data_IF_794538385204
#
_entry.id   IF_794538385204
#
_cell.length_a   1.000
_cell.length_b   1.000
_cell.length_c   1.000
_cell.angle_alpha   90.00
_cell.angle_beta   90.00
_cell.angle_gamma   90.00
#
_symmetry.space_group_name_H-M   'P 1'
#
loop_
_entity.id
_entity.type
_entity.pdbx_description
1 polymer ?
#
# COMPACT_ATOMS: atom_id res chain seq x y z
N UNK A 1 38.28 -24.91 8.05
CA UNK A 1 36.73 -25.12 8.66
C UNK A 1 36.17 -24.24 8.41
N UNK A 2 34.80 -23.77 7.72
CA UNK A 2 34.08 -22.64 7.91
C UNK A 2 32.95 -23.29 8.80
N UNK A 3 32.63 -22.71 10.70
CA UNK A 3 31.67 -23.51 11.25
C UNK A 3 30.38 -22.39 10.89
N UNK A 4 29.41 -22.66 10.35
CA UNK A 4 28.68 -21.39 10.33
C UNK A 4 28.17 -20.93 11.28
N UNK A 5 28.30 -19.12 11.11
CA UNK A 5 27.88 -18.69 12.59
C UNK A 5 26.55 -18.93 14.02
N UNK A 6 26.41 -18.64 14.77
CA UNK A 6 25.33 -19.17 15.19
C UNK A 6 24.23 -18.47 14.83
N UNK A 7 22.85 -18.44 14.87
CA UNK A 7 21.68 -18.17 13.84
C UNK A 7 20.97 -16.71 14.73
N UNK A 8 21.83 -16.62 16.25
CA UNK A 8 21.32 -15.40 16.90
C UNK A 8 22.01 -14.26 16.31
N UNK A 9 23.26 -14.62 15.23
CA UNK A 9 24.00 -13.49 14.67
C UNK A 9 23.67 -13.30 13.16
N UNK A 10 23.20 -14.40 12.69
CA UNK A 10 22.42 -14.12 11.13
C UNK A 10 21.08 -13.39 11.60
N UNK A 11 20.09 -13.17 12.45
CA UNK A 11 19.48 -12.78 12.72
C UNK A 11 19.19 -11.60 13.42
N UNK A 12 20.72 -11.33 14.02
CA UNK A 12 20.74 -9.81 14.76
C UNK A 12 21.51 -8.90 14.00
N UNK A 13 22.32 -9.39 12.91
CA UNK A 13 23.37 -8.76 11.74
C UNK A 13 22.55 -7.56 11.07
N UNK A 14 21.38 -8.03 10.54
CA UNK A 14 20.67 -7.37 9.35
C UNK A 14 20.08 -5.55 10.43
N UNK A 15 19.54 -6.43 11.72
CA UNK A 15 19.16 -4.80 12.25
C UNK A 15 19.85 -3.97 12.64
N UNK A 16 21.93 -4.16 12.87
CA UNK A 16 22.35 -3.92 13.71
C UNK A 16 23.46 -2.87 11.90
N UNK A 17 23.19 -3.29 10.44
CA UNK A 17 23.41 -3.27 9.53
C UNK A 17 21.79 -2.00 8.60
N UNK A 18 21.04 -1.97 9.00
CA UNK A 18 19.79 -1.65 8.73
C UNK A 18 19.59 0.15 9.42
N UNK A 19 20.51 0.68 10.17
CA UNK A 19 19.98 1.55 10.96
C UNK A 19 18.98 1.83 11.53
N UNK A 20 17.69 0.73 11.89
CA UNK A 20 16.27 0.70 11.94
C UNK A 20 15.86 1.22 13.51
N UNK A 21 16.68 1.11 13.87
CA UNK A 21 16.82 1.89 15.55
C UNK A 21 17.95 3.00 15.93
N UNK A 22 17.63 4.48 14.77
CA UNK A 22 18.34 5.00 15.03
C UNK A 22 18.51 5.38 16.67
N UNK A 23 19.96 5.99 16.64
CA UNK A 23 20.34 6.37 18.18
C UNK A 23 19.51 8.20 18.23
N UNK A 24 19.73 8.75 19.68
CA UNK A 24 18.14 9.55 19.58
C UNK A 24 18.50 11.26 18.85
N UNK A 25 19.49 10.99 18.08
CA UNK A 25 20.00 11.73 17.53
C UNK A 25 20.39 11.74 16.17
N UNK A 26 20.17 10.68 15.15
CA UNK A 26 19.91 9.51 14.24
C UNK A 26 19.04 9.93 13.38
N UNK A 27 19.00 9.95 11.74
CA UNK A 27 17.72 10.12 11.15
C UNK A 27 17.26 8.82 11.18
N UNK A 28 15.96 8.86 11.72
CA UNK A 28 15.05 7.59 11.58
C UNK A 28 15.19 7.41 9.82
N UNK A 29 15.39 6.39 8.78
CA UNK A 29 15.33 6.20 7.55
C UNK A 29 14.02 5.47 7.76
N UNK A 30 13.14 5.32 7.76
CA UNK A 30 11.75 4.46 7.35
C UNK A 30 11.90 3.31 6.39
N UNK A 31 11.93 2.21 6.61
CA UNK A 31 11.66 0.91 5.36
C UNK A 31 13.31 0.82 5.01
N UNK A 32 14.36 1.49 5.81
CA UNK A 32 15.84 0.81 4.92
C UNK A 32 15.94 -0.31 5.69
N UNK A 33 15.67 -1.37 4.35
CA UNK A 33 15.32 -2.82 4.70
C UNK A 33 17.34 -3.62 4.08
N UNK A 34 18.03 -4.12 4.96
CA UNK A 34 18.95 -4.19 4.90
C UNK A 34 19.42 -5.99 3.49
N UNK A 35 18.12 -6.22 3.03
CA UNK A 35 17.54 -7.24 2.68
C UNK A 35 16.39 -6.88 1.61
N UNK A 36 16.75 -6.78 0.60
CA UNK A 36 16.19 -6.73 -0.65
C UNK A 36 16.41 -7.03 -2.29
N UNK A 37 15.19 -7.30 -3.23
CA UNK A 37 16.03 -7.92 -4.38
C UNK A 37 16.72 -7.19 -5.37
N UNK A 38 17.86 -7.79 -5.63
CA UNK A 38 18.64 -7.45 -6.65
C UNK A 38 18.54 -7.31 -7.58
N UNK A 39 19.11 -6.93 -8.78
CA UNK A 39 19.16 -7.26 -10.34
C UNK A 39 19.75 -8.34 -10.49
N UNK A 40 19.27 -9.58 -11.03
CA UNK A 40 20.64 -10.35 -10.92
C UNK A 40 20.26 -10.85 -12.55
N UNK A 41 19.41 -10.59 -13.29
CA UNK A 41 19.23 -10.46 -15.19
C UNK A 41 18.66 -11.64 -14.63
N UNK A 42 17.99 -12.05 -14.32
CA UNK A 42 16.99 -13.78 -14.46
C UNK A 42 15.55 -13.57 -13.70
N UNK A 43 15.29 -13.22 -12.45
CA UNK A 43 14.24 -12.93 -11.70
C UNK A 43 14.52 -11.56 -11.70
N UNK A 44 15.01 -10.50 -11.28
CA UNK A 44 14.68 -9.03 -11.59
C UNK A 44 15.49 -8.45 -12.82
N UNK A 45 15.29 -8.25 -13.19
CA UNK A 45 15.14 -7.89 -14.61
C UNK A 45 15.12 -6.37 -14.83
N UNK A 46 15.67 -5.46 -14.83
CA UNK A 46 15.55 -3.64 -15.22
C UNK A 46 14.27 -3.44 -16.22
N UNK A 47 13.63 -4.49 -17.21
CA UNK A 47 12.27 -4.34 -17.32
C UNK A 47 11.32 -5.19 -17.61
N UNK A 48 10.13 -5.26 -18.16
CA UNK A 48 9.16 -5.96 -18.00
C UNK A 48 9.44 -7.36 -18.79
N UNK A 49 10.63 -8.12 -19.25
CA UNK A 49 10.34 -8.95 -20.31
C UNK A 49 10.29 -10.06 -19.99
N UNK A 50 9.89 -10.56 -18.86
CA UNK A 50 9.26 -11.34 -17.97
C UNK A 50 7.92 -11.74 -17.76
N UNK A 51 7.19 -10.83 -18.08
CA UNK A 51 5.54 -10.70 -17.88
C UNK A 51 4.84 -10.79 -18.66
N UNK A 52 3.63 -12.27 -18.80
CA UNK A 52 3.16 -12.00 -19.78
C UNK A 52 1.95 -10.86 -20.39
N UNK A 53 2.13 -10.98 -21.81
CA UNK A 53 1.08 -10.06 -22.52
C UNK A 53 -0.17 -10.20 -21.84
N UNK A 54 -0.95 -8.81 -21.83
CA UNK A 54 -2.49 -8.36 -21.44
C UNK A 54 -2.65 -9.11 -19.85
N UNK A 55 -1.99 -9.57 -19.09
CA UNK A 55 -2.09 -9.74 -17.50
C UNK A 55 -2.55 -8.33 -17.10
N UNK A 56 -3.74 -8.34 -16.47
CA UNK A 56 -4.25 -6.81 -16.01
C UNK A 56 -3.50 -6.91 -14.32
N UNK A 57 -3.31 -5.83 -14.06
CA UNK A 57 -2.61 -5.33 -12.66
C UNK A 57 -3.75 -4.72 -11.84
N UNK A 58 -3.41 -4.82 -10.40
CA UNK A 58 -4.01 -4.01 -9.48
C UNK A 58 -3.34 -3.70 -8.50
N UNK A 59 -3.23 -2.17 -8.29
CA UNK A 59 -2.05 -2.09 -7.68
C UNK A 59 -3.28 -0.64 -6.34
N UNK A 60 -2.74 -0.89 -5.12
CA UNK A 60 -3.08 -0.01 -3.93
C UNK A 60 -2.04 0.47 -2.83
N UNK A 61 -2.75 1.78 -2.86
CA UNK A 61 -1.38 2.55 -1.88
C UNK A 61 -2.82 3.21 -0.60
N UNK A 62 -2.09 2.70 0.25
CA UNK A 62 -2.91 3.58 1.49
C UNK A 62 -2.98 4.53 2.13
N UNK A 63 -3.67 6.02 2.43
CA UNK A 63 -3.34 7.66 2.62
C UNK A 63 -2.98 7.51 4.03
N UNK A 64 -1.27 7.57 4.22
CA UNK A 64 -0.40 7.19 5.21
C UNK A 64 -0.50 8.92 5.68
N UNK A 65 -0.51 9.00 6.78
CA UNK A 65 -0.64 10.56 7.57
C UNK A 65 0.61 10.38 8.27
N UNK A 66 1.66 9.63 8.16
CA UNK A 66 3.27 9.69 8.57
C UNK A 66 3.86 10.67 7.57
N UNK A 67 4.37 11.31 7.81
CA UNK A 67 5.34 12.68 7.19
C UNK A 67 5.25 12.40 5.52
N UNK A 68 4.19 12.98 5.18
CA UNK A 68 3.85 13.23 3.42
C UNK A 68 5.21 13.10 2.59
N UNK A 69 6.15 13.08 2.74
CA UNK A 69 7.40 12.65 2.03
C UNK A 69 7.69 11.06 2.10
N UNK A 70 7.60 10.65 3.41
CA UNK A 70 8.37 8.95 3.47
C UNK A 70 7.26 8.08 2.89
N UNK A 71 5.59 8.43 3.11
CA UNK A 71 4.96 8.02 2.39
C UNK A 71 4.61 8.26 1.08
N UNK A 72 4.66 8.97 0.17
CA UNK A 72 5.16 9.52 -0.73
C UNK A 72 6.36 8.90 -1.54
N UNK A 73 7.29 9.15 -0.73
CA UNK A 73 8.79 8.61 -1.35
C UNK A 73 8.93 6.88 -1.53
N UNK A 74 8.50 6.29 -0.38
CA UNK A 74 8.80 5.19 -0.49
C UNK A 74 7.28 4.38 -1.07
N UNK A 75 6.02 4.30 -1.11
CA UNK A 75 5.00 4.00 -1.65
C UNK A 75 4.02 4.35 -2.91
N UNK A 76 3.95 5.70 -2.48
CA UNK A 76 3.11 6.79 -3.33
C UNK A 76 3.87 6.64 -5.03
N UNK A 77 4.86 7.29 -4.91
CA UNK A 77 5.72 7.76 -6.38
C UNK A 77 6.17 6.45 -7.08
N UNK A 78 6.76 5.02 -6.60
CA UNK A 78 6.93 3.98 -6.73
C UNK A 78 5.69 3.65 -7.79
N UNK A 79 4.74 3.64 -6.81
CA UNK A 79 3.59 2.99 -7.53
C UNK A 79 2.74 4.08 -8.74
N UNK A 80 3.12 5.21 -8.95
CA UNK A 80 2.58 5.40 -9.59
C UNK A 80 3.42 5.84 -11.07
N UNK A 81 4.79 5.77 -11.05
CA UNK A 81 5.61 5.21 -11.87
C UNK A 81 5.36 4.38 -12.26
N UNK A 82 5.51 3.41 -11.99
CA UNK A 82 4.91 1.84 -12.32
C UNK A 82 3.79 1.86 -13.02
N UNK A 83 2.20 2.79 -12.51
CA UNK A 83 1.19 2.78 -12.94
C UNK A 83 1.76 3.47 -14.79
N UNK A 84 2.51 4.46 -14.67
CA UNK A 84 2.69 5.51 -15.68
C UNK A 84 3.19 4.10 -17.00
N UNK A 85 3.95 3.41 -16.23
CA UNK A 85 4.96 2.43 -17.01
C UNK A 85 4.18 1.46 -17.86
N UNK A 86 3.28 0.57 -17.15
CA UNK A 86 1.77 0.25 -18.05
C UNK A 86 1.43 0.92 -18.68
N UNK A 87 0.93 1.73 -18.72
CA UNK A 87 -0.04 2.84 -19.82
C UNK A 87 0.92 3.07 -20.63
N UNK A 88 2.54 3.12 -20.57
CA UNK A 88 3.12 3.53 -21.66
C UNK A 88 3.06 2.12 -22.74
N UNK A 89 2.92 0.71 -22.50
CA UNK A 89 3.12 -0.39 -22.73
C UNK A 89 1.91 -0.82 -23.44
N UNK A 90 0.68 0.04 -23.10
CA UNK A 90 -1.06 -0.22 -23.05
C UNK A 90 -1.31 -1.51 -22.56
N UNK A 91 -0.76 -1.70 -21.69
CA UNK A 91 -1.33 -2.52 -20.62
C UNK A 91 -2.34 -2.57 -19.97
N UNK A 92 -2.98 -3.51 -19.05
CA UNK A 92 -4.71 -2.80 -18.54
C UNK A 92 -3.58 -2.69 -17.06
N UNK A 93 -4.16 -1.49 -16.56
CA UNK A 93 -3.66 -1.13 -14.92
C UNK A 93 -4.93 -0.20 -14.09
N UNK A 94 -5.12 -0.97 -12.80
CA UNK A 94 -5.94 -0.74 -12.15
C UNK A 94 -5.16 -0.19 -11.05
N UNK A 95 -5.55 1.37 -10.50
CA UNK A 95 -4.88 2.14 -9.48
C UNK A 95 -5.98 2.33 -8.33
N UNK A 96 -5.89 1.95 -6.50
CA UNK A 96 -6.50 2.71 -6.06
C UNK A 96 -5.55 3.33 -5.07
N UNK A 97 -6.99 4.01 -4.37
CA UNK A 97 -5.83 4.95 -3.04
C UNK A 97 -7.13 4.41 -1.91
N UNK A 98 -6.22 3.92 -0.49
CA UNK A 98 -7.04 3.88 0.46
C UNK A 98 -6.95 4.52 1.67
N UNK A 99 -8.24 5.60 1.90
CA UNK A 99 -8.63 6.20 2.42
C UNK A 99 -9.29 6.41 3.70
N UNK A 100 -9.98 5.39 4.06
CA UNK A 100 -10.95 4.64 4.98
C UNK A 100 -9.96 5.07 6.36
N UNK A 101 -10.84 5.87 7.11
CA UNK A 101 -10.27 6.08 8.74
C UNK A 101 -11.24 5.43 9.50
N UNK A 102 -11.11 4.00 9.90
CA UNK A 102 -11.77 3.59 11.21
C UNK A 102 -11.90 4.09 12.81
N UNK A 103 -12.98 4.26 13.86
CA UNK A 103 -13.39 5.05 14.62
C UNK A 103 -11.90 4.99 15.38
N UNK A 104 -11.42 3.32 15.63
CA UNK A 104 -9.84 3.17 16.38
C UNK A 104 -8.88 4.24 15.59
N UNK A 105 -8.56 4.23 14.32
CA UNK A 105 -7.61 4.76 13.50
C UNK A 105 -8.02 6.59 13.58
N UNK A 106 -9.01 6.94 14.13
CA UNK A 106 -8.72 8.10 14.30
C UNK A 106 -8.78 8.15 15.71
N UNK A 107 -9.00 7.25 16.94
CA UNK A 107 -8.43 7.76 18.23
C UNK A 107 -7.06 7.04 18.43
N UNK A 108 -6.27 6.70 17.81
CA UNK A 108 -4.78 6.61 17.89
C UNK A 108 -3.92 7.28 17.01
N UNK A 109 -5.17 8.54 16.22
CA UNK A 109 -4.48 9.38 15.33
C UNK A 109 -3.30 8.78 13.67
N UNK A 110 -3.64 7.52 13.89
CA UNK A 110 -3.24 6.62 12.93
C UNK A 110 -3.54 6.94 11.73
N UNK A 111 -4.53 7.40 11.35
CA UNK A 111 -5.01 7.42 9.90
C UNK A 111 -5.22 6.53 9.09
N UNK A 112 -5.29 6.01 7.97
CA UNK A 112 -5.20 5.23 7.30
C UNK A 112 -3.31 4.56 6.62
N UNK A 113 -2.83 4.00 8.52
CA UNK A 113 -1.50 3.65 8.02
C UNK A 113 -1.46 2.18 7.28
N UNK A 114 0.34 2.17 6.78
CA UNK A 114 0.59 1.27 5.46
C UNK A 114 -0.63 0.00 6.21
N UNK A 115 -0.73 -0.48 5.13
CA UNK A 115 -1.56 -1.66 5.03
C UNK A 115 -2.82 -1.72 5.66
N UNK A 116 -3.54 -0.25 5.90
CA UNK A 116 -4.53 -0.70 6.28
C UNK A 116 -5.89 -0.88 5.81
N UNK A 117 -5.79 -1.59 4.35
CA UNK A 117 -6.71 -2.13 3.67
C UNK A 117 -6.90 -3.42 3.90
N UNK A 118 -5.74 -3.96 4.28
CA UNK A 118 -5.99 -5.62 4.34
C UNK A 118 -6.85 -5.90 5.46
N UNK A 119 -7.37 -5.53 6.41
CA UNK A 119 -8.44 -6.23 7.30
C UNK A 119 -9.92 -6.03 6.53
N UNK A 120 -10.04 -4.96 5.68
CA UNK A 120 -11.39 -4.60 4.46
C UNK A 120 -11.15 -5.24 3.46
N UNK A 121 -10.07 -6.37 2.98
CA UNK A 121 -10.09 -7.55 1.90
C UNK A 121 -10.20 -8.33 2.58
N UNK A 122 -9.75 -8.45 3.90
CA UNK A 122 -9.74 -10.69 4.35
C UNK A 122 -11.04 -10.65 5.40
N UNK A 123 -11.83 -9.82 6.36
CA UNK A 123 -12.76 -9.93 7.09
C UNK A 123 -13.90 -9.29 6.86
N UNK A 124 -14.44 -9.21 7.68
CA UNK A 124 -15.82 -8.45 7.54
C UNK A 124 -15.61 -7.58 8.75
N UNK A 125 -15.63 -5.89 8.38
CA UNK A 125 -15.21 -5.13 9.04
C UNK A 125 -16.41 -4.58 10.31
N UNK A 126 -17.02 -5.18 10.52
CA UNK A 126 -18.61 -5.31 11.51
C UNK A 126 -18.66 -4.05 12.54
N UNK A 127 -19.48 -3.59 13.16
CA UNK A 127 -19.26 -2.98 14.72
C UNK A 127 -19.10 -3.23 15.23
N UNK A 128 -18.86 -5.36 15.45
CA UNK A 128 -18.51 -6.15 16.39
C UNK A 128 -17.19 -6.52 15.83
N UNK A 129 -16.43 -6.35 15.44
CA UNK A 129 -14.86 -6.28 14.81
C UNK A 129 -14.09 -5.30 15.61
N UNK A 130 -13.45 -6.08 16.23
CA UNK A 130 -12.05 -5.71 17.60
C UNK A 130 -10.56 -4.70 16.79
N UNK A 131 -10.16 -3.99 16.75
CA UNK A 131 -9.26 -3.38 16.28
C UNK A 131 -8.14 -4.31 16.55
N UNK A 132 -6.86 -4.11 15.95
CA UNK A 132 -6.12 -5.75 16.55
C UNK A 132 -4.92 -5.46 15.22
N UNK A 133 -3.82 -4.28 15.97
CA UNK A 133 -3.21 -4.25 14.83
C UNK A 133 -1.83 -5.30 15.41
N UNK A 134 -1.70 -6.37 14.03
CA UNK A 134 -0.83 -7.32 13.89
C UNK A 134 0.03 -7.50 14.43
N UNK A 135 0.87 -7.33 15.37
CA UNK A 135 2.75 -6.92 15.58
C UNK A 135 3.11 -6.31 16.34
N UNK A 136 2.66 -4.99 16.21
CA UNK A 136 3.46 -3.66 17.18
C UNK A 136 3.11 -3.68 18.41
N UNK A 137 4.09 -4.85 19.03
CA UNK A 137 3.95 -4.57 20.74
C UNK A 137 4.03 -3.18 21.40
N UNK A 138 2.54 -2.21 21.88
CA UNK A 138 2.55 -1.57 22.86
C UNK A 138 1.28 -0.67 21.87
N UNK A 139 1.11 -0.82 20.50
CA UNK A 139 0.36 0.02 19.71
C UNK A 139 -1.27 -0.47 19.87
N UNK A 140 -1.91 -1.14 20.62
CA UNK A 140 -3.28 -1.90 20.64
C UNK A 140 -3.77 -0.39 21.36
N UNK A 141 -4.95 -0.41 20.61
CA UNK A 141 -5.41 0.92 21.87
C UNK A 141 -5.61 0.48 22.65
N UNK A 142 -5.66 1.69 24.05
CA UNK A 142 -6.51 0.87 25.32
C UNK A 142 -7.60 0.80 25.20
N UNK A 143 -8.13 -0.64 25.76
CA UNK A 143 -9.10 -1.43 25.99
C UNK A 143 -10.42 -0.15 25.92
N UNK A 144 -11.36 -0.32 25.00
CA UNK A 144 -12.55 0.99 24.77
C UNK A 144 -13.77 0.12 24.88
N UNK A 145 -14.31 0.63 25.67
CA UNK A 145 -16.09 -0.06 25.19
C UNK A 145 -16.76 0.46 24.10
N UNK A 146 -15.75 1.91 23.73
CA UNK A 146 -16.64 2.00 22.21
C UNK A 146 -16.11 1.20 21.08
N UNK A 147 -16.82 0.84 20.05
CA UNK A 147 -16.61 0.43 18.73
C UNK A 147 -15.90 0.63 18.32
N UNK A 148 -14.91 0.12 17.43
CA UNK A 148 -13.73 0.22 16.72
C UNK A 148 -13.83 0.59 15.04
N UNK A 149 -15.10 0.00 14.70
CA UNK A 149 -15.72 0.13 13.68
C UNK A 149 -16.88 0.67 13.42
N UNK A 150 -17.34 1.18 12.29
CA UNK A 150 -19.04 1.10 12.09
C UNK A 150 -19.83 0.82 10.94
N UNK A 151 -20.97 1.18 10.66
CA UNK A 151 -21.76 0.36 9.24
C UNK A 151 -20.95 1.07 7.99
N UNK A 152 -20.13 1.77 8.32
CA UNK A 152 -19.15 2.34 7.11
C UNK A 152 -17.98 2.01 6.62
N UNK A 153 -17.62 1.32 7.91
CA UNK A 153 -16.25 0.22 7.52
C UNK A 153 -16.95 -1.06 7.24
N UNK A 154 -18.13 -1.91 7.73
CA UNK A 154 -18.77 -2.91 6.92
C UNK A 154 -19.37 -2.37 5.86
N UNK A 155 -19.85 -1.76 5.01
CA UNK A 155 -19.61 -1.39 3.65
C UNK A 155 -18.44 -1.14 2.64
N UNK A 156 -17.42 -0.47 3.29
CA UNK A 156 -15.95 -0.37 2.69
C UNK A 156 -15.79 -1.74 2.29
N UNK A 157 -15.84 -2.41 3.53
CA UNK A 157 -15.18 -3.91 3.62
C UNK A 157 -16.11 -4.66 2.37
N UNK A 158 -17.37 -4.69 2.22
CA UNK A 158 -18.01 -5.27 1.36
C UNK A 158 -17.14 -5.11 -0.36
N UNK A 159 -17.18 -3.49 -0.40
CA UNK A 159 -17.04 -3.03 -1.44
C UNK A 159 -15.10 -3.20 -1.74
N UNK A 160 -14.65 -3.51 -1.27
CA UNK A 160 -13.14 -3.98 -1.42
C UNK A 160 -13.21 -5.57 -1.79
N UNK A 161 -13.39 -6.06 -1.39
CA UNK A 161 -13.94 -7.67 -1.45
C UNK A 161 -14.37 -7.71 -2.25
N UNK A 162 -15.47 -7.04 -2.98
CA UNK A 162 -16.39 -7.36 -4.00
C UNK A 162 -15.30 -7.02 -5.48
N UNK A 163 -14.71 -5.64 -5.35
CA UNK A 163 -13.99 -5.52 -6.19
C UNK A 163 -12.37 -6.82 -6.14
N UNK A 164 -11.75 -7.22 -5.63
CA UNK A 164 -10.67 -7.90 -5.64
C UNK A 164 -11.04 -9.41 -5.95
N UNK A 165 -12.37 -9.90 -5.51
CA UNK A 165 -13.14 -10.79 -6.42
C UNK A 165 -13.50 -10.38 -7.68
N UNK A 166 -13.63 -9.78 -8.21
CA UNK A 166 -14.11 -9.28 -9.44
C UNK A 166 -13.14 -9.12 -10.26
N UNK A 167 -12.07 -8.74 -9.54
CA UNK A 167 -10.24 -8.39 -10.71
C UNK A 167 -9.94 -10.03 -10.30
N UNK A 168 -10.41 -11.02 -9.63
CA UNK A 168 -9.64 -12.25 -9.37
C UNK A 168 -10.40 -12.97 -10.82
N UNK A 169 -11.84 -13.13 -10.54
CA UNK A 169 -12.39 -13.17 -11.29
C UNK A 169 -12.65 -13.02 -12.86
N UNK A 170 -12.05 -11.97 -13.20
CA UNK A 170 -12.62 -10.90 -14.81
C UNK A 170 -11.30 -9.96 -15.26
N UNK A 171 -10.49 -10.23 -14.29
CA UNK A 171 -9.15 -8.87 -14.34
C UNK A 171 -10.10 -7.95 -14.71
N UNK A 172 -10.98 -7.10 -14.13
CA UNK A 172 -11.72 -5.90 -14.22
C UNK A 172 -12.13 -5.86 -12.56
N UNK A 173 -12.02 -4.85 -11.77
CA UNK A 173 -12.42 -4.39 -10.49
C UNK A 173 -14.21 -3.83 -10.65
N UNK A 174 -14.98 -3.98 -9.77
CA UNK A 174 -15.86 -3.51 -10.01
C UNK A 174 -16.61 -3.49 -8.40
N UNK A 175 -17.47 -2.18 -8.24
CA UNK A 175 -18.17 -2.03 -7.36
C UNK A 175 -19.34 -1.73 -7.48
N UNK A 176 -20.81 -2.40 -7.01
CA UNK A 176 -22.16 -2.54 -7.03
C UNK A 176 -22.54 -2.70 -8.85
N UNK A 177 -21.49 -3.83 -9.71
CA UNK A 177 -21.93 -3.69 -10.67
C UNK A 177 -21.13 -2.89 -11.49
N UNK A 178 -20.49 -1.88 -11.11
CA UNK A 178 -19.48 -0.35 -12.04
C UNK A 178 -18.48 -0.91 -12.00
N UNK A 179 -17.25 -0.73 -13.14
CA UNK A 179 -16.77 -1.84 -13.66
C UNK A 179 -15.74 0.10 -13.34
N UNK A 180 -14.16 -0.36 -12.67
CA UNK A 180 -13.25 0.67 -12.25
C UNK A 180 -12.48 1.10 -13.40
N UNK A 181 -12.23 2.27 -13.36
CA UNK A 181 -11.56 3.22 -14.68
C UNK A 181 -10.47 2.06 -15.16
N UNK A 182 -10.21 1.29 -16.04
CA UNK A 182 -9.33 0.74 -17.02
C UNK A 182 -8.20 1.25 -17.47
N UNK A 183 -8.10 2.58 -17.75
CA UNK A 183 -7.21 3.18 -18.48
C UNK A 183 -6.79 4.55 -17.71
N UNK A 184 -5.38 3.99 -17.10
CA UNK A 184 -4.62 5.11 -17.46
C UNK A 184 -4.25 5.42 -18.56
N UNK A 185 -4.50 6.54 -19.20
CA UNK A 185 -3.35 7.01 -20.47
C UNK A 185 -2.60 8.04 -19.38
N UNK A 186 -1.27 8.46 -20.01
CA UNK A 186 -0.45 8.89 -19.37
C UNK A 186 -0.67 10.36 -19.41
N UNK A 187 -1.82 10.53 -20.33
CA UNK A 187 -2.18 12.20 -20.48
C UNK A 187 -2.94 12.26 -19.16
N UNK A 188 -3.95 11.80 -18.90
CA UNK A 188 -5.39 11.20 -18.09
C UNK A 188 -5.46 10.18 -17.14
N UNK A 189 -4.31 10.38 -15.67
CA UNK A 189 -4.26 9.60 -14.53
C UNK A 189 -5.31 9.06 -13.80
N UNK A 190 -6.52 8.66 -14.19
CA UNK A 190 -7.43 7.93 -13.01
C UNK A 190 -7.30 7.36 -11.81
N UNK A 191 -7.79 7.32 -10.72
CA UNK A 191 -7.69 6.25 -9.76
C UNK A 191 -9.24 5.97 -8.74
N UNK A 192 -9.16 4.58 -8.01
CA UNK A 192 -10.45 4.80 -7.48
C UNK A 192 -9.78 5.05 -5.99
N UNK A 193 -10.46 5.89 -5.49
CA UNK A 193 -10.57 6.12 -3.92
C UNK A 193 -11.30 5.45 -3.42
N UNK A 194 -11.05 4.96 -2.31
CA UNK A 194 -11.83 4.39 -1.56
C UNK A 194 -11.92 5.12 0.10
N UNK A 195 -12.87 5.43 0.33
CA UNK A 195 -12.61 6.05 1.91
C UNK A 195 -14.09 6.25 2.34
N UNK A 196 -14.80 6.87 2.87
CA UNK A 196 -16.44 7.20 3.47
C UNK A 196 -17.24 6.75 2.34
N UNK A 197 -16.32 7.31 0.95
CA UNK A 197 -17.66 6.39 -0.02
C UNK A 197 -16.18 7.00 -1.35
N UNK A 198 -16.85 5.42 -2.34
CA UNK A 198 -16.15 5.14 -3.65
C UNK A 198 -16.32 6.15 -4.76
N UNK A 199 -15.15 7.38 -4.81
CA UNK A 199 -15.07 7.59 -5.75
C UNK A 199 -13.74 7.69 -6.97
N UNK A 200 -13.94 8.34 -8.06
CA UNK A 200 -13.20 7.81 -9.69
C UNK A 200 -12.87 9.36 -9.55
N UNK A 201 -11.30 10.26 -8.63
CA UNK A 201 -11.38 11.45 -9.19
C UNK A 201 -10.30 11.63 -9.79
N UNK A 202 -9.69 12.69 -10.80
CA UNK A 202 -8.42 12.57 -11.48
C UNK A 202 -7.34 12.36 -10.19
N UNK A 203 -6.08 12.01 -11.10
CA UNK A 203 -4.79 11.55 -9.85
C UNK A 203 -4.43 13.44 -9.72
N UNK A 204 -4.63 13.22 -8.87
CA UNK A 204 -3.69 14.83 -8.22
C UNK A 204 -2.38 14.64 -7.62
N UNK A 205 -1.42 14.97 -8.34
CA UNK A 205 0.23 14.54 -8.01
C UNK A 205 0.66 15.59 -7.28
N UNK A 206 0.80 15.32 -6.09
CA UNK A 206 1.53 16.73 -5.20
C UNK A 206 2.54 17.01 -5.63
N UNK A 207 2.68 18.45 -5.01
CA UNK A 207 3.79 18.80 -5.20
C UNK A 207 5.11 17.93 -4.41
N UNK A 208 5.30 17.18 -3.61
CA UNK A 208 6.54 16.40 -3.50
C UNK A 208 6.70 15.69 -4.25
N UNK A 209 5.67 14.10 -4.84
CA UNK A 209 5.58 13.81 -5.94
C UNK A 209 5.97 14.50 -6.99
N UNK A 210 5.67 15.44 -7.33
CA UNK A 210 6.21 16.30 -8.75
C UNK A 210 8.05 15.80 -8.51
N UNK A 211 8.41 16.65 -7.88
CA UNK A 211 9.79 17.24 -6.82
C UNK A 211 10.35 15.25 -7.46
N UNK A 212 10.11 14.73 -6.97
CA UNK A 212 10.42 13.32 -6.69
C UNK A 212 10.54 12.60 -8.06
N UNK A 213 9.39 12.81 -8.87
CA UNK A 213 9.39 12.13 -10.28
C UNK A 213 10.13 13.11 -11.12
N UNK A 214 10.72 14.78 -11.17
CA UNK A 214 11.49 15.23 -11.58
C UNK A 214 13.24 14.80 -11.52
N UNK A 215 13.33 14.55 -10.01
CA UNK A 215 14.65 13.90 -9.57
C UNK A 215 15.03 12.44 -10.35
N UNK A 216 14.09 11.80 -10.91
CA UNK A 216 14.17 10.58 -11.61
C UNK A 216 14.64 10.25 -12.86
N UNK A 217 14.51 11.45 -13.88
CA UNK A 217 14.52 11.85 -15.04
C UNK A 217 15.81 11.79 -15.30
#
# INVERSE_FOLDING_TARGET
>A
MPREPPRTDILGSPFKASGLNPGQDELDIPANLQWYPVHDGKTMTEEFVGWADGVPVLFGVPYEALVDLGAVAIWSDPALAMYRRFALLDRTAYFYRFARESLADRRTDLLALHTAELPYIFGPMTPQTKWQLGGVRGSVPPPSEERDFDDTDERVSEVMQEAWVEFARTGTPQTKGQAWPRRCTVSDPQYTMIGEQVEWPPLKVGPVETLLSEMRR
#
